data_IF_364429983212
#
_entry.id   IF_364429983212
#
_cell.length_a   1.000
_cell.length_b   1.000
_cell.length_c   1.000
_cell.angle_alpha   90.00
_cell.angle_beta   90.00
_cell.angle_gamma   90.00
#
_symmetry.space_group_name_H-M   'P 1'
#
loop_
_entity.id
_entity.type
_entity.pdbx_description
1 polymer ?
#
# COMPACT_ATOMS: atom_id res chain seq x y z
N UNK A 1 -2.50 1.83 7.45
CA UNK A 1 -1.39 0.91 7.14
C UNK A 1 -1.50 -0.03 5.80
N UNK A 2 -1.00 0.22 4.70
CA UNK A 2 -1.21 -0.10 3.15
C UNK A 2 -0.03 -1.61 3.31
N UNK A 3 0.15 -2.49 2.84
CA UNK A 3 0.83 -3.75 2.40
C UNK A 3 1.04 -3.74 1.21
N UNK A 4 2.11 -3.39 -0.06
CA UNK A 4 1.50 -3.67 -1.16
C UNK A 4 3.05 -4.28 -1.37
N UNK A 5 3.70 -5.02 -1.62
CA UNK A 5 4.69 -5.73 -2.63
C UNK A 5 5.25 -5.28 -3.55
N UNK A 6 4.33 -4.95 -4.40
CA UNK A 6 4.88 -4.62 -5.86
C UNK A 6 4.27 -3.11 -6.11
N UNK A 7 4.35 -2.14 -4.53
CA UNK A 7 3.95 -0.55 -4.85
C UNK A 7 5.02 0.01 -5.91
N UNK A 8 6.13 -0.42 -6.27
CA UNK A 8 6.87 0.49 -7.39
C UNK A 8 6.91 -0.18 -8.75
N UNK A 9 6.13 -1.61 -8.84
CA UNK A 9 5.67 -2.50 -10.17
C UNK A 9 4.90 -1.31 -11.38
N UNK A 10 3.92 -0.21 -10.71
CA UNK A 10 3.22 0.66 -11.11
C UNK A 10 4.21 1.88 -12.17
N UNK A 11 5.01 1.97 -13.40
CA UNK A 11 5.29 3.00 -13.28
C UNK A 11 4.86 3.70 -14.88
N UNK A 12 3.81 3.54 -14.72
CA UNK A 12 3.31 4.49 -15.88
C UNK A 12 2.14 5.29 -15.44
N UNK A 13 1.98 6.80 -15.74
CA UNK A 13 1.32 7.99 -15.14
C UNK A 13 0.37 7.97 -14.95
N UNK A 14 -0.48 7.02 -15.51
CA UNK A 14 -1.73 6.51 -15.52
C UNK A 14 -2.03 5.94 -13.82
N UNK A 15 -1.33 4.75 -13.79
CA UNK A 15 -1.38 4.49 -12.39
C UNK A 15 -1.18 5.17 -11.55
N UNK A 16 -0.29 5.94 -11.52
CA UNK A 16 0.29 6.94 -10.29
C UNK A 16 -1.02 7.88 -10.57
N UNK A 17 -1.21 8.62 -11.31
CA UNK A 17 -2.35 9.90 -11.33
C UNK A 17 -3.70 8.99 -10.64
N UNK A 18 -4.35 7.64 -11.29
CA UNK A 18 -5.49 6.83 -10.18
C UNK A 18 -5.20 6.84 -8.81
N UNK A 19 -3.70 6.32 -8.59
CA UNK A 19 -3.40 6.12 -6.87
C UNK A 19 -4.10 7.38 -6.15
N UNK A 20 -3.12 8.89 -6.58
CA UNK A 20 -3.01 9.98 -6.51
C UNK A 20 -4.59 10.57 -5.99
N UNK A 21 -5.28 9.65 -6.86
CA UNK A 21 -7.30 10.55 -6.85
C UNK A 21 -7.56 9.40 -5.56
N UNK A 22 -7.16 7.88 -6.01
CA UNK A 22 -7.78 7.01 -4.56
C UNK A 22 -7.41 7.84 -3.00
N UNK A 23 -6.12 8.17 -3.08
CA UNK A 23 -5.61 8.53 -2.27
C UNK A 23 -6.43 9.79 -1.37
N UNK A 24 -6.51 10.98 -2.50
CA UNK A 24 -7.06 12.07 -2.21
C UNK A 24 -8.83 11.23 -1.91
N UNK A 25 -9.44 10.69 -2.24
CA UNK A 25 -11.23 10.12 -1.31
C UNK A 25 -10.81 9.66 -0.13
N UNK A 26 -9.67 9.11 0.04
CA UNK A 26 -9.55 8.15 1.34
C UNK A 26 -8.61 8.96 2.76
N UNK A 27 -8.05 9.97 2.39
CA UNK A 27 -6.95 10.95 3.24
C UNK A 27 -7.69 12.15 3.88
N UNK A 28 -8.79 12.56 3.75
CA UNK A 28 -9.42 13.46 4.68
C UNK A 28 -10.07 12.92 6.00
N UNK A 29 -9.72 11.51 5.80
CA UNK A 29 -10.10 10.97 7.57
C UNK A 29 -8.71 10.15 7.62
N UNK A 30 -7.48 10.26 6.99
CA UNK A 30 -6.44 9.90 7.79
C UNK A 30 -5.26 10.86 8.09
N UNK A 31 -5.18 10.84 9.48
CA UNK A 31 -3.36 11.34 10.06
C UNK A 31 -2.13 10.59 9.72
N UNK A 32 -2.05 9.38 9.33
CA UNK A 32 -1.33 8.96 9.00
C UNK A 32 -1.04 7.55 8.27
N UNK A 33 -0.55 7.12 7.12
CA UNK A 33 -0.34 5.62 6.71
C UNK A 33 0.84 5.51 6.57
N UNK A 34 1.17 4.35 6.76
CA UNK A 34 2.53 3.89 6.92
C UNK A 34 2.58 2.15 5.55
N UNK A 35 3.33 2.75 4.83
CA UNK A 35 3.38 1.98 3.02
C UNK A 35 4.41 0.84 3.22
N UNK A 36 3.93 -0.26 3.23
CA UNK A 36 5.14 -1.54 3.11
C UNK A 36 5.10 -2.15 1.85
N UNK A 37 6.40 -1.76 1.12
CA UNK A 37 6.89 -2.64 -0.23
C UNK A 37 7.55 -3.61 0.04
N UNK A 38 8.04 -4.17 -0.99
CA UNK A 38 9.52 -5.34 -1.53
C UNK A 38 10.58 -4.21 -1.56
N UNK A 39 11.51 -4.01 -1.05
CA UNK A 39 12.67 -2.93 -1.78
C UNK A 39 13.31 -3.31 -2.85
N UNK A 40 13.11 -5.08 -3.23
CA UNK A 40 13.46 -5.33 -5.03
C UNK A 40 12.60 -4.83 -6.15
N UNK A 41 11.35 -4.20 -5.57
CA UNK A 41 10.83 -3.71 -6.63
C UNK A 41 10.89 -2.12 -7.00
N UNK A 42 11.49 -1.39 -6.15
CA UNK A 42 12.18 -0.26 -6.10
C UNK A 42 12.93 0.30 -7.45
N UNK A 43 13.15 1.14 -8.41
CA UNK A 43 13.35 1.61 -9.45
C UNK A 43 13.98 2.78 -8.84
N UNK A 44 14.79 3.39 -10.50
CA UNK A 44 15.22 4.90 -10.66
C UNK A 44 13.97 5.75 -10.24
N UNK A 45 12.90 5.38 -10.46
CA UNK A 45 11.66 6.55 -10.62
C UNK A 45 10.79 6.95 -9.26
N UNK A 46 11.33 5.46 -8.14
CA UNK A 46 10.79 5.22 -7.16
C UNK A 46 10.75 6.71 -6.07
N UNK A 47 11.80 6.96 -5.99
CA UNK A 47 12.39 8.26 -5.14
C UNK A 47 11.66 9.17 -5.62
N UNK A 48 11.45 9.29 -6.77
CA UNK A 48 10.82 10.80 -7.42
C UNK A 48 9.40 10.66 -7.06
N UNK A 49 8.84 9.42 -7.35
CA UNK A 49 7.33 9.22 -6.66
C UNK A 49 6.91 9.38 -5.92
N UNK A 50 7.79 8.28 -4.01
CA UNK A 50 8.27 9.05 -3.02
C UNK A 50 8.00 10.34 -2.34
N UNK A 51 8.50 11.42 -3.42
CA UNK A 51 8.97 12.55 -2.64
C UNK A 51 7.41 13.40 -3.23
N UNK A 52 6.91 13.22 -4.74
CA UNK A 52 5.90 13.42 -5.13
C UNK A 52 4.57 13.51 -4.52
N UNK A 53 4.74 12.02 -3.16
CA UNK A 53 3.36 11.87 -2.74
C UNK A 53 3.87 12.52 -1.50
N UNK A 54 4.75 13.14 -1.00
CA UNK A 54 5.20 13.51 0.31
C UNK A 54 4.80 14.85 0.18
N UNK A 55 4.90 15.84 -1.28
CA UNK A 55 4.74 16.74 -1.40
C UNK A 55 3.58 17.27 -1.99
N UNK A 56 2.21 16.59 -2.23
CA UNK A 56 0.94 16.31 -2.57
C UNK A 56 0.11 16.12 -0.98
N UNK A 57 0.46 15.33 -0.08
CA UNK A 57 -0.18 15.28 1.09
C UNK A 57 0.98 15.50 1.98
N UNK A 58 0.89 16.98 2.63
CA UNK A 58 2.05 17.49 3.21
C UNK A 58 1.76 17.87 4.88
N UNK A 59 0.42 17.32 5.19
CA UNK A 59 -0.55 17.44 6.27
C UNK A 59 -0.78 15.83 6.80
N UNK A 60 -0.26 15.10 6.28
CA UNK A 60 -0.29 13.26 6.18
C UNK A 60 1.24 12.86 6.68
N UNK A 61 1.22 12.18 7.73
CA UNK A 61 2.28 11.53 7.68
C UNK A 61 2.24 10.05 7.04
N UNK A 62 3.35 10.16 5.87
CA UNK A 62 3.48 9.25 5.72
C UNK A 62 4.89 8.44 5.20
N UNK A 63 4.68 7.63 6.13
CA UNK A 63 6.13 6.42 6.28
C UNK A 63 6.55 5.13 5.26
N UNK A 64 7.32 4.95 4.78
CA UNK A 64 7.67 4.01 3.81
C UNK A 64 8.94 3.01 4.33
N UNK A 65 8.56 1.88 4.36
CA UNK A 65 9.01 0.77 5.03
C UNK A 65 9.52 -0.36 4.09
N UNK A 66 10.85 -0.01 4.09
CA UNK A 66 11.30 -1.24 2.66
C UNK A 66 11.27 -2.74 4.05
N UNK A 67 10.57 -3.70 2.70
CA UNK A 67 10.40 -5.28 3.38
C UNK A 67 12.14 -5.84 2.74
N UNK A 68 12.32 -6.59 3.16
CA UNK A 68 13.40 -7.41 2.49
C UNK A 68 13.07 -8.87 2.59
N UNK A 69 11.83 -9.55 2.71
CA UNK A 69 11.65 -10.61 2.76
C UNK A 69 10.54 -10.46 1.51
N UNK A 70 10.02 -11.59 1.19
CA UNK A 70 9.19 -12.03 -0.17
C UNK A 70 7.60 -11.92 0.33
N UNK A 71 7.14 -10.90 0.16
CA UNK A 71 5.71 -10.95 0.37
C UNK A 71 4.63 -11.17 -1.00
N UNK A 72 3.65 -11.72 -0.33
CA UNK A 72 2.82 -11.68 -2.07
C UNK A 72 1.45 -11.34 -1.88
N UNK A 73 1.10 -11.03 -0.69
CA UNK A 73 -0.48 -10.62 -0.65
C UNK A 73 -0.47 -9.15 0.23
N UNK A 74 -1.43 -8.38 -0.45
CA UNK A 74 -1.92 -7.11 -0.42
C UNK A 74 -2.70 -6.26 0.51
N UNK A 75 -2.65 -5.61 1.54
CA UNK A 75 -3.84 -5.16 2.57
C UNK A 75 -3.92 -4.18 3.07
N UNK A 76 -5.08 -3.42 3.21
CA UNK A 76 -5.68 -2.14 3.49
C UNK A 76 -5.90 -2.42 5.15
N UNK A 77 -4.92 -1.96 6.07
CA UNK A 77 -5.62 -2.47 7.37
C UNK A 77 -6.00 -1.24 8.36
N UNK A 78 -6.72 -0.82 8.73
CA UNK A 78 -7.16 0.12 10.06
C UNK A 78 -6.85 -0.59 11.46
N UNK A 79 -5.42 -0.13 11.73
CA UNK A 79 -5.12 -0.55 12.51
C UNK A 79 -5.73 -0.17 14.11
N UNK A 80 -5.93 1.23 14.02
CA UNK A 80 -7.16 1.61 14.81
C UNK A 80 -8.39 0.60 15.46
N UNK A 81 -9.05 0.24 14.59
CA UNK A 81 -10.40 -0.37 14.59
C UNK A 81 -10.10 -1.92 14.52
N UNK A 82 -8.69 -2.22 14.15
CA UNK A 82 -8.33 -4.18 13.58
C UNK A 82 -9.48 -4.29 12.55
N UNK A 83 -9.35 -3.57 11.76
CA UNK A 83 -11.01 -3.69 10.13
C UNK A 83 -9.35 -3.97 9.38
N UNK A 84 -9.62 -4.54 7.97
CA UNK A 84 -8.89 -4.91 6.70
C UNK A 84 -9.62 -5.02 5.69
N UNK A 85 -8.90 -4.98 4.35
CA UNK A 85 -9.62 -5.48 3.05
C UNK A 85 -7.87 -6.27 2.45
N UNK A 86 -8.44 -7.58 2.07
CA UNK A 86 -7.14 -7.96 1.11
C UNK A 86 -7.33 -7.67 -0.25
N UNK A 87 -6.44 -7.88 -0.99
CA UNK A 87 -6.50 -6.66 -2.34
C UNK A 87 -5.93 -8.26 -3.44
N UNK A 88 -6.88 -8.72 -4.17
CA UNK A 88 -6.33 -9.40 -5.20
C UNK A 88 -5.48 -8.88 -5.97
N UNK A 89 -5.57 -8.00 -6.53
CA UNK A 89 -4.85 -7.06 -6.96
C UNK A 89 -3.59 -6.15 -6.51
N UNK A 90 -2.58 -5.82 -6.97
CA UNK A 90 -1.70 -4.34 -6.99
C UNK A 90 -2.69 -3.57 -7.37
N UNK A 91 -2.22 -2.19 -6.53
CA UNK A 91 -2.93 -0.90 -6.97
C UNK A 91 -2.29 -0.85 -8.70
N UNK A 92 -1.68 -1.39 -9.05
CA UNK A 92 -1.50 -1.45 -10.56
C UNK A 92 -2.19 -2.16 -11.71
N UNK A 93 -3.20 -2.65 -11.08
CA UNK A 93 -4.28 -3.62 -11.64
C UNK A 93 -5.62 -3.37 -10.90
N UNK A 94 -5.56 -1.83 -10.05
CA UNK A 94 -6.79 -1.81 -9.35
C UNK A 94 -7.78 -1.28 -10.18
N UNK A 95 -7.66 -0.73 -11.41
CA UNK A 95 -8.73 -0.76 -12.75
C UNK A 95 -8.62 -1.49 -13.58
N UNK A 96 -7.59 -2.39 -13.94
CA UNK A 96 -7.44 -3.44 -14.61
C UNK A 96 -8.36 -5.05 -14.59
N UNK A 97 -9.16 -5.41 -14.71
CA UNK A 97 -9.96 -6.56 -14.82
C UNK A 97 -10.39 -7.15 -13.63
N UNK A 98 -11.21 -6.62 -12.81
CA UNK A 98 -11.36 -7.71 -11.24
C UNK A 98 -10.50 -8.03 -10.41
N UNK A 99 -10.09 -6.74 -9.35
CA UNK A 99 -9.91 -6.78 -8.50
C UNK A 99 -10.49 -7.17 -7.23
N UNK A 100 -10.15 -8.79 -6.81
CA UNK A 100 -11.26 -8.94 -6.01
C UNK A 100 -10.39 -8.03 -4.84
N UNK A 101 -11.51 -7.11 -3.72
CA UNK A 101 -11.09 -6.74 -2.76
C UNK A 101 -12.35 -7.41 -1.59
N UNK A 102 -11.79 -8.07 -0.41
CA UNK A 102 -12.77 -8.97 0.69
C UNK A 102 -11.69 -8.43 1.80
N UNK A 103 -12.73 -8.40 2.91
CA UNK A 103 -12.64 -8.40 4.31
C UNK A 103 -11.59 -9.29 4.34
N UNK A 104 -10.99 -8.94 5.57
CA UNK A 104 -9.99 -10.25 5.64
C UNK A 104 -10.49 -11.13 6.56
N UNK A 105 -9.82 -13.05 6.06
CA UNK A 105 -10.18 -14.04 6.47
C UNK A 105 -9.35 -14.94 7.69
N UNK A 106 -10.06 -15.69 8.33
CA UNK A 106 -9.00 -16.24 8.79
C UNK A 106 -7.55 -16.54 8.91
N UNK A 107 -7.67 -16.84 7.18
CA UNK A 107 -6.68 -17.60 6.28
C UNK A 107 -5.36 -16.66 6.63
N UNK A 108 -6.12 -15.09 6.10
CA UNK A 108 -5.17 -13.70 5.81
C UNK A 108 -4.19 -13.83 7.15
N UNK A 109 -4.61 -14.18 8.27
CA UNK A 109 -4.15 -13.79 9.57
C UNK A 109 -2.86 -14.22 10.40
N UNK A 110 -2.16 -15.60 9.71
CA UNK A 110 -0.65 -15.84 10.07
C UNK A 110 0.22 -15.00 9.50
N UNK A 111 0.14 -14.70 8.06
CA UNK A 111 0.92 -13.86 7.38
C UNK A 111 1.13 -12.35 7.54
N UNK A 112 -0.49 -11.81 8.32
CA UNK A 112 -0.37 -10.69 8.64
C UNK A 112 0.11 -10.36 10.16
N UNK A 113 -0.24 -11.05 11.17
CA UNK A 113 0.96 -10.92 12.23
C UNK A 113 2.24 -11.47 11.90
N UNK A 114 2.70 -12.02 11.55
CA UNK A 114 4.02 -12.27 10.67
C UNK A 114 4.93 -10.70 9.89
N UNK A 115 3.87 -9.87 9.39
CA UNK A 115 4.28 -8.49 8.98
C UNK A 115 4.42 -7.64 10.09
N UNK A 116 2.98 -7.65 10.90
CA UNK A 116 3.20 -7.20 11.67
C UNK A 116 3.98 -6.57 13.30
N UNK A 117 4.79 -8.17 13.14
CA UNK A 117 5.72 -8.88 13.85
C UNK A 117 6.87 -8.26 13.60
N UNK A 118 7.56 -7.91 12.58
CA UNK A 118 8.77 -7.19 12.02
C UNK A 118 8.67 -5.75 11.69
N UNK A 119 7.43 -4.97 12.69
CA UNK A 119 7.23 -3.78 12.38
C UNK A 119 7.28 -3.32 13.34
N UNK A 120 7.24 -3.75 14.27
CA UNK A 120 7.82 -3.20 15.71
C UNK A 120 9.54 -2.89 15.72
#
# INVERSE_FOLDING_TARGET
MLIDPYFFKFNDEWNISTFLKWFELILPSLEEIQIFYDAKTKNKDSEEFLKKLKEKFPKISLEFKDNKEVLHDRYILDLEKAQGVHLGGSFNGLFKQVSSIRPLDKEDYPELLEILGRIR
#
